data_IF_183970451255
#
_entry.id   IF_183970451255
#
_cell.length_a   1.000
_cell.length_b   1.000
_cell.length_c   1.000
_cell.angle_alpha   90.00
_cell.angle_beta   90.00
_cell.angle_gamma   90.00
#
_symmetry.space_group_name_H-M   'P 1'
#
loop_
_entity.id
_entity.type
_entity.pdbx_description
1 polymer ?
#
# COMPACT_ATOMS: atom_id res chain seq x y z
N UNK A 1 -56.78 -65.58 11.55
CA UNK A 1 -55.71 -64.78 10.71
C UNK A 1 -54.44 -63.90 10.96
N UNK A 2 -53.28 -64.48 11.00
CA UNK A 2 -52.43 -63.35 10.97
C UNK A 2 -52.47 -61.45 10.73
N UNK A 3 -51.77 -60.68 11.49
CA UNK A 3 -50.73 -60.98 12.27
C UNK A 3 -50.55 -59.19 12.38
N UNK A 4 -50.56 -59.16 13.68
CA UNK A 4 -49.40 -58.17 14.46
C UNK A 4 -49.77 -57.29 14.06
N UNK A 5 -49.38 -55.56 14.86
CA UNK A 5 -49.30 -55.08 16.36
C UNK A 5 -49.54 -54.11 16.45
N UNK A 6 -50.10 -53.56 17.97
CA UNK A 6 -49.91 -53.08 18.84
C UNK A 6 -48.93 -51.86 19.05
N UNK A 7 -49.71 -50.67 19.16
CA UNK A 7 -50.18 -50.28 20.72
C UNK A 7 -48.37 -49.91 21.33
N UNK A 8 -48.06 -48.45 22.63
CA UNK A 8 -48.82 -48.02 23.17
C UNK A 8 -48.47 -46.54 23.60
N UNK A 9 -49.02 -45.79 23.89
CA UNK A 9 -49.13 -44.39 25.18
C UNK A 9 -48.12 -43.88 24.97
N UNK A 10 -47.66 -42.33 26.16
CA UNK A 10 -48.15 -41.99 26.60
C UNK A 10 -47.50 -40.46 26.68
N UNK A 11 -48.05 -39.63 27.19
CA UNK A 11 -47.14 -38.33 28.23
C UNK A 11 -47.18 -37.41 28.06
N UNK A 12 -47.83 -36.33 28.41
CA UNK A 12 -47.37 -34.93 28.72
C UNK A 12 -46.74 -33.51 28.99
N UNK A 13 -46.08 -33.27 28.33
CA UNK A 13 -45.80 -31.53 28.62
C UNK A 13 -44.39 -31.52 29.48
N UNK A 14 -43.27 -30.30 28.92
CA UNK A 14 -43.30 -29.30 29.68
C UNK A 14 -42.67 -28.28 28.92
N UNK A 15 -43.19 -26.85 28.90
CA UNK A 15 -42.43 -25.60 28.51
C UNK A 15 -40.97 -25.50 28.89
N UNK A 16 -39.92 -25.57 27.37
CA UNK A 16 -38.80 -24.36 28.08
C UNK A 16 -38.21 -23.96 26.71
N UNK A 17 -38.20 -22.54 26.96
CA UNK A 17 -37.60 -21.76 25.51
C UNK A 17 -35.91 -22.09 25.20
N UNK A 18 -35.52 -21.83 24.10
CA UNK A 18 -34.31 -21.86 23.21
C UNK A 18 -34.09 -22.04 21.77
N UNK A 19 -34.22 -20.95 20.94
CA UNK A 19 -32.83 -19.90 20.83
C UNK A 19 -32.42 -20.85 19.49
N UNK A 20 -32.47 -20.58 18.49
CA UNK A 20 -31.27 -20.43 17.22
C UNK A 20 -32.28 -20.15 15.83
N UNK A 21 -32.14 -18.57 15.69
CA UNK A 21 -31.95 -18.68 14.09
C UNK A 21 -31.02 -18.65 13.71
N UNK A 22 -30.36 -19.30 12.60
CA UNK A 22 -29.54 -19.98 11.88
C UNK A 22 -29.43 -18.95 10.53
N UNK A 23 -29.14 -17.31 10.61
CA UNK A 23 -28.99 -16.78 9.44
C UNK A 23 -27.69 -17.15 8.78
N UNK A 24 -27.39 -17.81 7.90
CA UNK A 24 -25.90 -18.32 7.13
C UNK A 24 -25.90 -17.03 6.22
N UNK A 25 -25.53 -15.88 6.39
CA UNK A 25 -25.08 -15.13 5.47
C UNK A 25 -23.91 -15.38 4.60
N UNK A 26 -24.24 -15.94 3.52
CA UNK A 26 -23.03 -16.22 2.68
C UNK A 26 -22.57 -14.89 1.62
N UNK A 27 -21.62 -14.02 2.72
CA UNK A 27 -20.78 -13.19 1.87
C UNK A 27 -19.92 -13.79 1.22
N UNK A 28 -19.74 -13.75 0.37
CA UNK A 28 -18.48 -13.92 -0.77
C UNK A 28 -18.73 -12.53 -1.89
N UNK A 29 -17.74 -11.84 -1.12
CA UNK A 29 -17.58 -10.79 -2.30
C UNK A 29 -16.32 -11.01 -3.23
N UNK A 30 -17.06 -10.77 -4.28
CA UNK A 30 -16.69 -11.17 -5.45
C UNK A 30 -15.51 -10.09 -5.55
N UNK A 31 -14.61 -10.11 -4.77
CA UNK A 31 -13.36 -9.13 -5.18
C UNK A 31 -13.00 -9.23 -7.04
N UNK A 32 -12.99 -8.08 -7.13
CA UNK A 32 -12.66 -7.63 -8.96
C UNK A 32 -11.05 -8.40 -9.27
N UNK A 33 -10.49 -9.32 -9.05
CA UNK A 33 -8.97 -9.60 -9.67
C UNK A 33 -8.56 -9.17 -10.51
N UNK A 34 -8.50 -7.71 -10.59
CA UNK A 34 -7.83 -7.14 -11.93
C UNK A 34 -6.67 -8.03 -12.61
N UNK A 35 -6.74 -8.55 -13.44
CA UNK A 35 -5.70 -9.31 -14.31
C UNK A 35 -4.49 -8.46 -14.32
N UNK A 36 -3.58 -8.92 -13.80
CA UNK A 36 -2.18 -7.88 -13.45
C UNK A 36 -1.38 -7.75 -14.29
N UNK A 37 -1.17 -9.20 -14.91
CA UNK A 37 -0.04 -9.31 -15.85
C UNK A 37 -0.17 -10.09 -17.59
N UNK A 38 0.00 -9.52 -18.47
CA UNK A 38 0.61 -9.86 -19.60
C UNK A 38 2.03 -10.07 -20.21
N UNK A 39 2.75 -10.89 -19.96
CA UNK A 39 3.95 -10.74 -20.02
C UNK A 39 5.12 -12.09 -19.92
N UNK A 40 6.16 -11.98 -20.21
CA UNK A 40 6.85 -12.73 -20.31
C UNK A 40 7.20 -13.79 -18.95
N UNK A 41 7.08 -15.50 -19.31
CA UNK A 41 7.58 -16.53 -18.13
C UNK A 41 9.12 -15.94 -17.71
N UNK A 42 9.01 -15.55 -16.32
CA UNK A 42 10.05 -15.68 -15.52
C UNK A 42 10.86 -17.02 -15.99
N UNK A 43 12.21 -16.58 -15.99
CA UNK A 43 12.98 -17.97 -16.17
C UNK A 43 12.81 -19.00 -15.06
N UNK A 44 12.50 -20.68 -15.32
CA UNK A 44 11.94 -21.51 -14.25
C UNK A 44 11.43 -21.69 -13.41
N UNK A 45 12.65 -21.20 -11.98
CA UNK A 45 13.48 -21.23 -10.88
C UNK A 45 13.60 -19.77 -10.14
N UNK A 46 13.57 -18.74 -11.03
CA UNK A 46 13.95 -17.53 -10.51
C UNK A 46 12.89 -16.71 -9.75
N UNK A 47 12.73 -16.02 -8.28
CA UNK A 47 12.21 -14.85 -7.93
C UNK A 47 12.14 -14.01 -8.87
N UNK A 48 11.02 -13.43 -8.80
CA UNK A 48 10.54 -12.16 -9.93
C UNK A 48 9.57 -11.58 -9.19
N UNK A 49 9.10 -10.36 -9.11
CA UNK A 49 8.37 -9.28 -8.80
C UNK A 49 7.16 -8.61 -9.47
N UNK A 50 5.87 -8.77 -9.35
CA UNK A 50 4.44 -8.03 -10.15
C UNK A 50 4.64 -7.33 -9.05
N UNK A 51 4.65 -6.08 -9.51
CA UNK A 51 4.16 -4.44 -9.07
C UNK A 51 2.61 -4.08 -8.91
N UNK A 52 1.92 -3.76 -7.90
CA UNK A 52 1.01 -2.71 -7.49
C UNK A 52 0.89 -2.05 -6.46
N UNK A 53 0.63 -0.99 -6.95
CA UNK A 53 0.24 0.45 -5.84
C UNK A 53 -0.91 0.45 -5.34
N UNK A 54 -1.32 0.62 -4.32
CA UNK A 54 -3.08 0.90 -4.16
C UNK A 54 -3.00 2.09 -3.52
N UNK A 55 -3.81 3.07 -4.58
CA UNK A 55 -4.29 4.24 -3.91
C UNK A 55 -5.27 4.09 -3.22
N UNK A 56 -4.90 4.67 -2.22
CA UNK A 56 -5.56 4.25 -0.65
C UNK A 56 -7.57 3.97 -1.04
N UNK A 57 -7.75 2.78 -1.14
CA UNK A 57 -9.22 2.37 -1.37
C UNK A 57 -10.22 2.80 -1.43
N UNK A 58 -11.28 2.73 -1.65
CA UNK A 58 -12.83 3.40 -1.58
C UNK A 58 -13.43 2.69 -0.76
N UNK A 59 -13.44 2.96 0.78
CA UNK A 59 -14.09 2.16 1.63
C UNK A 59 -14.66 3.15 2.84
N UNK A 60 -14.91 4.41 2.57
CA UNK A 60 -15.21 5.49 3.65
C UNK A 60 -16.73 5.52 2.88
N UNK A 61 -17.81 5.75 3.50
CA UNK A 61 -18.98 5.64 2.47
C UNK A 61 -18.71 7.64 3.04
N UNK A 62 -19.77 8.22 2.05
CA UNK A 62 -19.63 9.32 1.79
C UNK A 62 -20.36 10.16 2.93
N UNK A 63 -19.82 10.40 3.65
CA UNK A 63 -19.74 11.39 4.70
C UNK A 63 -19.13 12.68 4.42
N UNK A 64 -20.13 13.73 3.81
CA UNK A 64 -19.80 15.09 3.94
C UNK A 64 -19.39 15.61 4.75
N UNK A 65 -18.15 15.71 4.27
CA UNK A 65 -17.11 16.53 5.54
C UNK A 65 -17.75 17.91 6.08
N UNK A 66 -18.44 17.58 7.86
CA UNK A 66 -18.46 18.71 8.47
C UNK A 66 -17.66 19.83 7.75
N UNK A 67 -18.44 20.96 7.35
CA UNK A 67 -17.58 22.31 6.61
C UNK A 67 -16.90 22.77 8.19
N UNK A 68 -16.00 22.41 8.36
CA UNK A 68 -15.09 23.34 9.27
C UNK A 68 -14.85 24.61 9.13
N UNK A 69 -15.58 25.50 10.14
CA UNK A 69 -15.18 26.97 10.20
C UNK A 69 -14.20 27.25 9.40
N UNK A 70 -14.00 28.02 8.27
CA UNK A 70 -12.97 28.19 7.59
C UNK A 70 -11.73 29.55 8.74
N UNK A 71 -10.47 28.80 8.61
CA UNK A 71 -9.43 29.52 9.23
C UNK A 71 -9.45 30.79 8.86
N UNK A 72 -9.71 31.89 9.52
CA UNK A 72 -9.44 33.13 8.74
C UNK A 72 -8.29 34.00 9.47
N UNK A 73 -7.58 34.28 8.61
CA UNK A 73 -5.81 35.05 8.72
C UNK A 73 -5.85 36.02 8.22
N UNK A 74 -6.08 37.20 8.99
CA UNK A 74 -5.92 38.88 9.20
C UNK A 74 -4.74 39.48 9.08
N UNK A 75 -4.53 39.78 7.61
CA UNK A 75 -3.38 40.71 7.64
C UNK A 75 -2.80 42.00 8.40
N UNK A 76 -1.37 42.00 8.36
CA UNK A 76 -1.15 43.22 10.10
C UNK A 76 -2.01 44.71 9.93
N UNK A 77 -2.48 44.88 8.58
CA UNK A 77 -3.10 46.18 8.77
C UNK A 77 -4.77 46.18 8.60
N UNK A 78 -5.00 44.54 8.99
CA UNK A 78 -6.86 44.12 9.03
C UNK A 78 -7.73 44.30 7.57
N UNK A 79 -6.70 44.71 6.46
CA UNK A 79 -7.55 44.70 4.97
C UNK A 79 -7.64 43.68 4.10
N UNK A 80 -6.39 42.62 4.04
CA UNK A 80 -6.06 41.79 3.75
C UNK A 80 -7.04 40.11 4.83
N UNK A 81 -7.47 39.69 4.13
CA UNK A 81 -8.14 38.35 4.59
C UNK A 81 -8.06 36.80 3.76
N UNK A 82 -7.21 35.93 4.44
CA UNK A 82 -7.28 34.91 3.74
C UNK A 82 -8.23 33.98 4.76
N UNK A 83 -9.01 33.00 3.72
CA UNK A 83 -9.85 31.71 4.82
C UNK A 83 -8.84 30.94 3.80
N UNK A 84 -8.71 30.08 5.32
CA UNK A 84 -7.84 28.25 4.96
C UNK A 84 -9.23 27.64 5.49
N UNK A 85 -9.39 26.86 4.03
CA UNK A 85 -10.17 25.45 4.06
C UNK A 85 -9.50 24.75 4.31
N UNK A 86 -9.21 23.60 5.84
CA UNK A 86 -8.82 22.57 5.73
C UNK A 86 -9.27 21.51 4.92
N UNK A 87 -9.12 20.54 4.34
CA UNK A 87 -9.68 19.65 3.77
C UNK A 87 -8.86 18.37 3.53
N UNK A 88 -9.49 17.30 4.18
CA UNK A 88 -8.67 15.86 4.62
C UNK A 88 -9.55 15.32 3.21
N UNK A 89 -8.76 14.86 2.42
CA UNK A 89 -8.78 13.60 1.61
C UNK A 89 -8.16 12.66 1.34
N UNK A 90 -8.50 11.19 1.33
CA UNK A 90 -8.32 10.33 1.02
C UNK A 90 -7.93 10.25 -0.26
N UNK A 91 -6.70 10.27 -0.57
CA UNK A 91 -5.90 10.70 -2.22
C UNK A 91 -6.31 9.63 -2.97
N UNK A 92 -7.57 10.16 -3.74
CA UNK A 92 -8.06 9.23 -4.82
C UNK A 92 -7.63 9.34 -6.00
N UNK A 93 -7.17 9.92 -6.67
CA UNK A 93 -7.15 10.38 -8.12
C UNK A 93 -6.50 11.14 -8.55
N UNK A 94 -5.22 10.51 -9.33
CA UNK A 94 -4.98 11.21 -10.51
C UNK A 94 -6.03 11.90 -11.64
N UNK A 95 -5.56 13.08 -11.19
CA UNK A 95 -6.91 14.25 -11.82
C UNK A 95 -6.06 14.30 -13.51
N UNK A 96 -7.29 13.39 -14.38
CA UNK A 96 -7.39 13.77 -15.51
C UNK A 96 -7.55 15.04 -15.62
N UNK A 97 -6.35 15.39 -16.62
CA UNK A 97 -6.94 16.90 -17.31
C UNK A 97 -5.47 17.85 -16.97
N UNK A 98 -4.52 17.55 -16.21
CA UNK A 98 -4.01 18.32 -15.91
C UNK A 98 -2.17 18.13 -16.28
N UNK A 99 -1.75 18.22 -17.30
CA UNK A 99 -0.48 18.16 -17.65
C UNK A 99 0.31 19.41 -16.60
N UNK A 100 1.16 18.87 -15.52
CA UNK A 100 1.95 19.14 -14.48
C UNK A 100 2.99 19.02 -14.19
N UNK A 101 4.44 19.43 -14.52
CA UNK A 101 5.47 18.88 -14.11
C UNK A 101 5.59 19.16 -12.48
N UNK A 102 4.61 18.97 -11.59
CA UNK A 102 4.59 18.64 -10.58
C UNK A 102 3.87 17.22 -9.90
N UNK A 103 4.86 16.96 -8.74
CA UNK A 103 5.04 15.61 -7.95
C UNK A 103 3.62 15.83 -7.04
N UNK A 104 2.57 16.14 -7.70
CA UNK A 104 1.14 16.29 -6.74
C UNK A 104 0.43 15.37 -7.37
N UNK A 105 0.93 14.34 -7.94
CA UNK A 105 0.57 12.84 -8.97
C UNK A 105 0.83 12.09 -8.04
N UNK A 106 -0.01 11.31 -6.67
CA UNK A 106 0.56 10.21 -6.13
C UNK A 106 0.91 9.18 -6.69
N UNK A 107 1.92 8.36 -6.82
CA UNK A 107 2.39 7.19 -7.29
C UNK A 107 1.20 5.79 -6.94
N UNK A 108 1.24 5.14 -8.38
CA UNK A 108 0.30 4.48 -8.18
C UNK A 108 0.73 3.37 -9.45
N UNK A 109 -0.25 2.10 -9.42
CA UNK A 109 0.33 0.82 -10.38
C UNK A 109 0.19 1.23 -11.99
N UNK A 110 -0.31 2.18 -12.09
CA UNK A 110 0.09 2.87 -13.71
C UNK A 110 1.35 4.15 -13.73
N UNK A 111 1.93 4.01 -12.67
CA UNK A 111 3.12 5.34 -12.88
C UNK A 111 4.02 4.83 -11.90
N UNK A 112 4.35 3.81 -11.42
CA UNK A 112 5.26 2.99 -10.39
C UNK A 112 6.76 3.17 -11.16
N UNK A 113 6.43 2.42 -12.39
CA UNK A 113 7.83 2.27 -13.17
C UNK A 113 8.45 3.27 -14.07
N UNK A 114 7.80 4.31 -13.79
CA UNK A 114 7.97 6.14 -14.69
C UNK A 114 8.41 6.72 -13.16
N UNK A 115 8.21 6.72 -12.04
CA UNK A 115 8.72 7.12 -10.95
C UNK A 115 10.13 6.76 -10.02
N UNK A 116 9.90 5.21 -10.20
CA UNK A 116 10.81 4.34 -9.73
C UNK A 116 11.83 3.80 -10.74
N UNK A 117 12.74 3.74 -10.49
CA UNK A 117 13.98 2.97 -11.06
C UNK A 117 14.09 1.53 -10.37
N UNK A 118 13.95 1.49 -9.36
CA UNK A 118 14.25 0.90 -8.29
C UNK A 118 13.47 0.68 -7.07
N UNK A 119 13.21 -0.60 -6.55
CA UNK A 119 12.83 -0.87 -5.06
C UNK A 119 13.77 -2.40 -4.90
N UNK A 120 13.87 -1.93 -3.05
CA UNK A 120 14.43 -2.59 -2.20
C UNK A 120 13.19 -3.85 -1.74
N UNK A 121 14.17 -4.91 -1.85
CA UNK A 121 13.60 -6.51 -1.05
C UNK A 121 14.21 -7.09 -0.11
N UNK A 122 13.49 -7.34 1.47
CA UNK A 122 13.93 -8.30 2.37
C UNK A 122 13.11 -9.71 2.62
N UNK A 123 13.81 -10.99 2.48
CA UNK A 123 13.31 -11.59 2.75
C UNK A 123 13.54 -12.70 3.88
N UNK A 124 12.65 -13.29 4.10
CA UNK A 124 12.48 -14.32 5.83
C UNK A 124 11.97 -15.39 5.34
N UNK A 125 12.67 -17.17 5.60
CA UNK A 125 11.74 -18.40 5.43
C UNK A 125 11.02 -17.75 6.75
N UNK A 126 9.46 -18.06 6.16
CA UNK A 126 8.58 -18.08 6.77
C UNK A 126 8.53 -18.76 8.14
N UNK A 127 8.24 -18.01 9.27
CA UNK A 127 8.30 -18.70 10.77
C UNK A 127 9.30 -18.45 11.55
N UNK A 128 10.56 -18.06 10.66
CA UNK A 128 11.68 -17.87 11.16
C UNK A 128 12.63 -16.88 11.06
N UNK A 129 13.69 -17.03 11.64
CA UNK A 129 14.76 -15.37 11.93
C UNK A 129 15.99 -15.82 10.31
N UNK A 130 15.77 -16.64 9.99
CA UNK A 130 16.63 -16.75 8.41
C UNK A 130 16.13 -16.26 7.24
N UNK A 131 17.57 -15.18 7.44
CA UNK A 131 17.29 -14.05 5.98
C UNK A 131 17.68 -14.99 4.99
N UNK A 132 16.83 -14.94 3.62
CA UNK A 132 16.96 -15.36 2.56
C UNK A 132 16.72 -14.06 1.36
N UNK A 133 16.58 -12.83 1.36
CA UNK A 133 16.93 -12.11 0.95
C UNK A 133 17.50 -10.86 1.79
N UNK A 134 18.53 -10.19 1.71
CA UNK A 134 19.30 -9.19 2.66
C UNK A 134 19.36 -7.75 1.66
N UNK A 135 17.61 -6.93 2.00
CA UNK A 135 18.00 -5.61 1.07
C UNK A 135 18.28 -5.41 -0.16
N UNK A 136 17.67 -6.29 -1.02
CA UNK A 136 18.27 -6.68 -2.43
C UNK A 136 17.75 -5.35 -3.29
N UNK A 137 18.51 -5.11 -4.08
CA UNK A 137 18.09 -3.93 -5.05
C UNK A 137 17.04 -4.24 -6.61
N UNK A 138 16.01 -4.60 -6.31
CA UNK A 138 15.32 -5.20 -7.48
C UNK A 138 15.24 -3.58 -8.66
N UNK A 139 15.69 -3.99 -9.89
CA UNK A 139 15.75 -2.69 -10.30
C UNK A 139 15.66 -3.28 -12.13
N UNK A 140 15.84 -4.06 -12.04
CA UNK A 140 15.67 -4.99 -13.91
C UNK A 140 14.01 -5.11 -14.02
N UNK A 141 13.73 -4.29 -15.21
CA UNK A 141 11.95 -4.18 -14.97
C UNK A 141 12.03 -4.79 -16.91
N UNK A 142 10.72 -5.64 -16.81
CA UNK A 142 10.61 -6.27 -18.35
C UNK A 142 8.86 -6.36 -18.15
N UNK A 143 8.67 -4.52 -18.13
CA UNK A 143 7.04 -3.85 -18.51
C UNK A 143 6.41 -3.87 -17.15
N UNK A 144 5.99 -5.47 -16.38
CA UNK A 144 5.01 -6.04 -15.39
C UNK A 144 5.76 -6.83 -14.10
N UNK A 145 6.91 -7.20 -14.56
CA UNK A 145 7.67 -7.70 -14.09
C UNK A 145 8.96 -7.26 -13.98
N UNK A 146 9.45 -7.57 -12.59
CA UNK A 146 11.28 -6.60 -12.19
C UNK A 146 11.80 -8.30 -11.59
N UNK A 147 12.87 -7.77 -11.63
CA UNK A 147 13.86 -8.90 -11.10
C UNK A 147 15.08 -8.40 -10.11
N UNK A 148 15.55 -8.74 -9.29
CA UNK A 148 16.63 -8.12 -8.85
C UNK A 148 17.97 -7.70 -9.63
N UNK A 149 18.79 -6.49 -9.86
CA UNK A 149 19.98 -6.11 -10.23
C UNK A 149 20.81 -6.63 -10.01
N UNK A 150 21.36 -7.25 -9.01
CA UNK A 150 22.59 -7.81 -8.53
C UNK A 150 22.76 -9.53 -8.58
N UNK A 151 21.98 -9.92 -9.34
CA UNK A 151 21.78 -11.57 -9.71
C UNK A 151 20.72 -12.01 -9.55
N UNK A 152 20.52 -13.46 -10.36
CA UNK A 152 19.29 -14.00 -10.01
C UNK A 152 19.40 -14.95 -8.63
N UNK A 153 17.85 -14.42 -7.92
CA UNK A 153 17.64 -15.22 -6.72
C UNK A 153 16.53 -16.31 -6.85
N UNK A 154 16.89 -17.60 -6.55
CA UNK A 154 16.01 -18.83 -6.73
C UNK A 154 15.05 -19.15 -5.77
N UNK A 155 14.01 -20.09 -6.42
CA UNK A 155 12.94 -20.12 -4.66
C UNK A 155 13.87 -21.20 -4.03
N UNK A 156 13.80 -21.45 -2.76
CA UNK A 156 13.97 -22.52 -1.83
C UNK A 156 13.32 -23.91 -2.50
N UNK A 157 14.49 -24.69 -2.50
CA UNK A 157 14.38 -26.29 -3.58
C UNK A 157 13.22 -26.82 -2.29
N UNK A 158 13.26 -27.35 -1.11
CA UNK A 158 12.38 -27.90 -0.20
C UNK A 158 10.43 -27.05 0.31
N UNK A 159 10.50 -26.13 -1.25
CA UNK A 159 9.37 -25.41 -1.33
C UNK A 159 9.28 -24.63 0.38
N UNK A 160 10.06 -24.08 0.71
CA UNK A 160 9.80 -23.15 1.99
C UNK A 160 8.91 -22.24 1.69
N UNK A 161 8.33 -21.31 2.16
CA UNK A 161 7.65 -20.11 2.35
C UNK A 161 8.66 -19.28 2.67
N UNK A 162 8.14 -17.77 2.16
CA UNK A 162 9.04 -16.66 2.20
C UNK A 162 8.19 -15.63 2.86
N UNK A 163 8.17 -15.34 3.82
CA UNK A 163 7.96 -13.29 4.05
C UNK A 163 8.68 -12.93 3.10
N UNK A 164 7.91 -12.56 2.22
CA UNK A 164 8.71 -10.68 1.63
C UNK A 164 8.07 -9.27 2.26
N UNK A 165 9.07 -8.42 2.24
CA UNK A 165 9.21 -7.04 2.69
C UNK A 165 9.94 -6.39 1.41
N UNK A 166 8.85 -5.23 1.26
CA UNK A 166 9.67 -3.80 0.05
C UNK A 166 9.16 -2.99 0.82
N UNK A 167 10.16 -2.41 0.02
CA UNK A 167 9.93 -0.77 -0.03
C UNK A 167 10.48 0.27 -1.04
N UNK A 168 9.36 1.39 -1.56
CA UNK A 168 10.36 1.77 -2.76
C UNK A 168 10.12 3.28 -2.38
N UNK A 169 11.12 4.17 -3.35
CA UNK A 169 11.95 3.96 -4.17
C UNK A 169 13.35 2.98 -3.19
N UNK A 170 14.29 2.14 -3.63
CA UNK A 170 16.01 2.02 -3.27
C UNK A 170 16.55 3.33 -3.16
N UNK A 171 16.42 3.51 -4.48
CA UNK A 171 17.64 5.25 -4.48
C UNK A 171 16.25 6.43 -4.93
N UNK A 172 16.86 7.15 -4.31
CA UNK A 172 16.26 8.55 -4.67
C UNK A 172 17.38 9.81 -4.87
N UNK A 173 17.51 10.16 -6.06
CA UNK A 173 18.45 11.69 -6.48
C UNK A 173 19.88 10.83 -6.63
N UNK A 174 20.30 9.58 -7.01
CA UNK A 174 21.58 8.93 -6.61
C UNK A 174 21.92 8.09 -5.84
N UNK A 175 21.24 8.21 -4.21
CA UNK A 175 21.19 8.36 -2.76
C UNK A 175 20.17 7.04 -2.93
N UNK A 176 20.51 5.94 -1.93
CA UNK A 176 19.65 4.72 -1.18
C UNK A 176 19.34 5.63 -0.33
N UNK A 177 17.60 5.46 -0.28
CA UNK A 177 16.66 6.08 0.99
C UNK A 177 16.76 5.47 2.31
N UNK A 178 16.88 4.55 2.36
CA UNK A 178 17.63 3.90 3.84
C UNK A 178 19.03 3.51 3.58
N UNK A 179 19.46 4.53 4.26
CA UNK A 179 21.18 4.56 4.02
C UNK A 179 21.50 5.39 5.41
N UNK A 180 22.56 5.50 6.03
CA UNK A 180 23.13 6.44 7.11
C UNK A 180 22.58 6.53 8.54
N UNK A 181 21.54 7.65 8.67
CA UNK A 181 20.62 7.99 9.83
C UNK A 181 19.11 7.60 9.76
N UNK A 182 19.30 6.87 8.72
CA UNK A 182 17.69 6.34 7.87
C UNK A 182 18.19 4.53 8.08
N UNK A 183 17.28 3.62 8.22
CA UNK A 183 17.99 2.35 8.56
C UNK A 183 16.19 1.56 8.29
N UNK A 184 16.48 0.65 7.62
CA UNK A 184 15.12 -0.19 7.68
C UNK A 184 15.67 -1.90 8.17
N UNK A 185 15.06 -2.45 9.18
CA UNK A 185 15.53 -3.67 9.28
C UNK A 185 14.42 -4.50 9.54
N UNK A 186 14.47 -6.11 10.65
CA UNK A 186 13.54 -6.62 10.83
C UNK A 186 13.66 -6.88 12.42
N UNK A 187 12.61 -6.66 13.07
CA UNK A 187 12.76 -6.71 14.95
C UNK A 187 12.99 -7.94 15.37
N UNK A 188 12.98 -8.11 16.59
CA UNK A 188 12.65 -9.20 17.41
C UNK A 188 11.62 -10.38 17.40
N UNK A 189 10.49 -9.19 17.15
CA UNK A 189 8.66 -9.76 17.03
C UNK A 189 8.63 -10.08 15.33
N UNK A 190 9.80 -9.75 14.34
CA UNK A 190 9.86 -10.92 13.31
C UNK A 190 9.18 -9.80 12.56
N UNK A 191 9.14 -8.45 13.07
CA UNK A 191 8.45 -7.24 11.81
C UNK A 191 9.58 -6.35 11.26
N UNK A 192 9.07 -5.44 10.44
CA UNK A 192 9.85 -4.46 9.48
C UNK A 192 9.49 -3.35 10.19
N UNK A 193 11.01 -2.74 11.11
CA UNK A 193 11.18 -1.53 11.60
C UNK A 193 12.01 -0.76 10.77
N UNK A 194 11.64 0.85 10.55
CA UNK A 194 12.08 1.63 9.82
C UNK A 194 12.57 2.97 10.62
N UNK A 195 13.62 3.73 10.39
CA UNK A 195 13.85 5.35 10.90
C UNK A 195 13.76 6.02 9.50
N UNK A 196 12.98 6.98 9.68
CA UNK A 196 12.73 7.89 8.63
C UNK A 196 13.04 9.30 8.50
N UNK A 197 13.66 9.96 8.89
CA UNK A 197 13.73 11.72 8.81
C UNK A 197 13.75 12.39 7.05
N UNK A 198 12.73 13.80 7.42
CA UNK A 198 12.01 14.14 5.95
C UNK A 198 13.10 14.56 5.74
N UNK A 199 13.50 14.42 4.42
CA UNK A 199 14.70 15.41 4.04
C UNK A 199 14.54 17.01 4.26
N UNK A 200 15.44 17.36 4.11
CA UNK A 200 15.35 19.21 4.20
C UNK A 200 16.37 19.91 3.46
N UNK A 201 16.01 20.94 2.92
CA UNK A 201 16.61 21.31 2.01
C UNK A 201 17.28 22.84 2.24
N UNK A 202 18.81 23.14 2.20
CA UNK A 202 18.88 24.51 2.77
C UNK A 202 18.30 25.58 1.98
N UNK A 203 17.65 25.71 0.87
CA UNK A 203 16.98 26.90 0.22
C UNK A 203 15.21 26.92 0.37
N UNK A 204 14.79 26.03 1.23
CA UNK A 204 13.44 25.79 1.87
C UNK A 204 12.66 25.23 0.32
N UNK A 205 13.22 24.28 -0.25
CA UNK A 205 12.25 23.49 -1.26
C UNK A 205 12.65 22.35 -0.75
N UNK A 206 12.06 22.00 0.47
CA UNK A 206 11.90 20.59 1.36
C UNK A 206 11.29 19.93 0.21
N UNK A 207 10.03 20.20 -0.13
CA UNK A 207 8.98 19.26 -0.66
C UNK A 207 9.92 18.36 -2.09
N UNK A 208 10.63 19.34 -2.86
CA UNK A 208 11.62 18.94 -4.00
C UNK A 208 12.07 17.68 -3.70
N UNK A 209 12.70 17.90 -2.38
CA UNK A 209 13.85 16.44 -2.41
C UNK A 209 12.93 15.16 -1.31
N UNK A 210 11.93 15.41 -0.92
CA UNK A 210 11.29 14.28 -0.30
C UNK A 210 10.49 12.88 -1.54
N UNK A 211 11.04 11.78 -1.31
CA UNK A 211 10.72 10.73 -2.09
C UNK A 211 9.26 10.27 -1.38
N UNK A 212 8.35 9.98 -2.02
CA UNK A 212 7.15 9.33 -1.70
C UNK A 212 7.30 7.96 -1.54
N UNK A 213 7.60 7.84 -0.40
CA UNK A 213 8.34 6.34 0.69
C UNK A 213 6.89 5.11 0.27
N UNK A 214 7.42 4.17 -0.30
CA UNK A 214 6.17 3.25 -0.44
C UNK A 214 7.02 1.80 0.93
N UNK A 215 5.65 1.40 1.32
CA UNK A 215 5.83 -0.41 1.45
C UNK A 215 4.99 -1.33 1.45
N UNK A 216 5.42 -2.79 1.03
CA UNK A 216 4.98 -4.11 0.66
C UNK A 216 4.89 -5.16 1.71
N UNK A 217 4.25 -5.60 1.47
CA UNK A 217 4.18 -6.77 2.51
C UNK A 217 3.72 -8.04 1.99
N UNK A 218 4.12 -9.24 1.67
CA UNK A 218 3.89 -10.61 1.16
C UNK A 218 3.60 -12.00 2.24
N UNK A 219 3.44 -12.20 2.88
CA UNK A 219 3.95 -13.26 4.06
C UNK A 219 3.49 -14.78 3.27
N UNK A 220 3.97 -15.68 3.88
CA UNK A 220 3.94 -16.82 3.45
C UNK A 220 3.60 -17.44 1.89
N UNK A 221 4.63 -17.38 1.17
CA UNK A 221 4.91 -17.14 -0.31
C UNK A 221 5.70 -18.01 -0.94
N UNK A 222 5.07 -19.25 -1.59
CA UNK A 222 6.19 -20.56 -2.06
C UNK A 222 6.54 -20.27 -3.33
N UNK A 223 7.34 -20.83 -4.37
CA UNK A 223 6.74 -20.75 -5.63
C UNK A 223 5.54 -21.59 -6.58
N UNK A 224 4.94 -22.50 -5.34
CA UNK A 224 3.92 -23.09 -5.95
C UNK A 224 2.66 -22.48 -5.67
N UNK A 225 2.53 -21.14 -4.61
CA UNK A 225 1.84 -20.10 -5.13
C UNK A 225 1.97 -19.38 -6.33
N UNK A 226 2.97 -19.05 -6.82
CA UNK A 226 3.88 -18.43 -7.50
C UNK A 226 3.26 -18.98 -8.97
N UNK A 227 3.25 -19.98 -9.15
CA UNK A 227 2.66 -21.02 -10.08
C UNK A 227 1.20 -21.08 -10.68
N UNK A 228 0.16 -20.97 -9.65
CA UNK A 228 -1.11 -20.94 -9.57
C UNK A 228 -2.12 -19.68 -9.64
N UNK A 229 -1.15 -18.19 -9.80
CA UNK A 229 -2.03 -17.54 -9.66
C UNK A 229 -1.69 -16.00 -10.80
N UNK A 230 0.16 -16.16 -10.71
CA UNK A 230 0.75 -14.78 -11.81
C UNK A 230 2.17 -15.50 -12.10
N UNK A 231 2.44 -16.29 -12.94
CA UNK A 231 3.15 -16.17 -13.88
C UNK A 231 4.68 -16.59 -13.72
N UNK A 232 4.97 -17.05 -11.87
CA UNK A 232 6.01 -17.26 -11.20
C UNK A 232 6.59 -15.95 -10.40
N UNK A 233 5.51 -14.89 -10.41
CA UNK A 233 5.97 -13.77 -9.73
C UNK A 233 5.26 -13.52 -8.31
N UNK A 234 6.18 -13.04 -7.44
CA UNK A 234 5.73 -12.34 -5.93
C UNK A 234 4.84 -11.20 -5.82
N UNK A 235 3.91 -11.06 -5.75
CA UNK A 235 2.72 -9.84 -6.03
C UNK A 235 3.12 -8.96 -4.72
N UNK A 236 3.79 -8.01 -4.90
CA UNK A 236 4.06 -6.35 -4.11
C UNK A 236 2.87 -5.22 -4.34
N UNK A 237 2.40 -5.19 -3.29
CA UNK A 237 1.33 -4.03 -3.14
C UNK A 237 1.48 -3.30 -2.25
N UNK A 238 2.39 -2.32 -2.72
CA UNK A 238 2.90 -0.80 -2.35
C UNK A 238 1.79 0.14 -1.54
N UNK A 239 2.01 0.19 -0.54
CA UNK A 239 0.90 1.20 0.18
C UNK A 239 1.97 2.50 0.52
N UNK A 240 1.12 3.93 0.52
CA UNK A 240 2.01 5.01 0.75
C UNK A 240 2.50 5.10 2.33
N UNK A 241 3.72 5.56 2.49
CA UNK A 241 4.14 5.18 4.49
C UNK A 241 4.31 6.93 4.53
N UNK A 242 3.86 8.42 3.84
CA UNK A 242 3.66 9.45 4.26
C UNK A 242 2.67 10.16 3.81
N UNK A 243 2.16 11.39 4.32
CA UNK A 243 0.91 12.20 3.86
C UNK A 243 1.87 12.97 3.05
N UNK A 244 0.99 13.32 2.13
CA UNK A 244 1.15 14.04 1.08
C UNK A 244 0.07 15.42 1.20
N UNK A 245 0.55 16.73 1.36
CA UNK A 245 0.00 17.65 1.81
C UNK A 245 0.07 18.65 0.20
N UNK A 246 -1.50 18.69 -0.17
CA UNK A 246 -1.75 19.79 -1.15
C UNK A 246 -2.12 21.58 -0.76
N UNK A 247 -1.40 22.36 -0.97
CA UNK A 247 -2.04 23.60 -1.64
C UNK A 247 -2.54 24.07 -2.40
N UNK A 248 -3.92 24.46 -2.78
CA UNK A 248 -5.32 24.96 -3.79
C UNK A 248 -5.17 26.59 -3.23
N UNK A 249 -4.71 27.38 -4.46
CA UNK A 249 -5.11 28.65 -4.04
C UNK A 249 -6.07 29.35 -5.28
N UNK A 250 -7.49 30.01 -4.40
CA UNK A 250 -8.95 30.54 -5.40
C UNK A 250 -8.71 31.79 -5.03
N UNK A 251 -9.23 32.72 -6.03
CA UNK A 251 -9.72 34.28 -5.75
C UNK A 251 -8.93 34.99 -5.39
N UNK A 252 -8.09 35.07 -6.18
CA UNK A 252 -6.54 35.61 -5.97
C UNK A 252 -6.77 37.23 -6.50
N UNK A 253 -7.34 38.12 -5.82
CA UNK A 253 -7.50 39.78 -6.32
C UNK A 253 -6.34 40.31 -5.69
N UNK A 254 -5.68 40.99 -6.55
CA UNK A 254 -4.66 42.33 -6.66
C UNK A 254 -3.29 41.38 -6.18
N UNK A 255 -3.33 40.31 -5.54
CA UNK A 255 -2.04 40.00 -4.87
C UNK A 255 -1.39 38.68 -5.33
N UNK A 256 -0.14 38.40 -5.09
CA UNK A 256 0.83 37.44 -5.12
C UNK A 256 0.82 36.60 -3.74
N UNK A 257 0.96 35.48 -3.84
CA UNK A 257 1.31 34.44 -3.44
C UNK A 257 2.90 34.25 -3.62
N UNK A 258 3.66 34.35 -2.43
CA UNK A 258 5.22 34.35 -2.98
C UNK A 258 5.81 33.28 -2.11
N UNK A 259 5.23 32.93 -0.88
CA UNK A 259 6.04 31.91 0.05
C UNK A 259 4.66 31.13 0.59
N UNK A 260 4.39 29.80 0.80
CA UNK A 260 3.60 29.39 1.70
C UNK A 260 5.24 28.00 2.58
N UNK A 261 5.11 28.40 3.73
CA UNK A 261 6.02 27.67 4.47
C UNK A 261 4.75 26.32 5.56
N UNK A 262 5.21 25.57 5.67
CA UNK A 262 4.67 24.37 6.91
C UNK A 262 5.69 24.25 8.14
N UNK A 263 5.67 24.99 9.26
CA UNK A 263 6.64 24.71 10.52
C UNK A 263 5.60 24.78 11.69
N UNK A 264 6.59 23.68 12.18
CA UNK A 264 6.21 22.84 13.29
C UNK A 264 6.76 23.92 14.81
#
# INVERSE_FOLDING_TARGET
>A
MRLKEKHIMSGNSVFTALGIMAVAILAVMSCSKERLIDGRKADGNSISFGVSAIPVEENVGRQQPAEDSPLTVVGEDGKDTLYLHPNIKTNLSAIKGQQAETKGVPINSKNFGSNYSDFGVMAYLSGSDGIYMDNDRIGNNSGTVWSSSEGDRFWPEDGTPLDFYAYAPYTYRNQAVFSGNQAIARDDDGNIKFSYSVPVSGDGHDAEIQPDTMFAYTPDFSRSDAGNEINGTVPLRFQHALSGIRFVVKDVNKCTIRKIALKN
#
